data_IF_517295054226
#
_entry.id   IF_517295054226
#
_cell.length_a   1.000
_cell.length_b   1.000
_cell.length_c   1.000
_cell.angle_alpha   90.00
_cell.angle_beta   90.00
_cell.angle_gamma   90.00
#
_symmetry.space_group_name_H-M   'P 1'
#
loop_
_entity.id
_entity.type
_entity.pdbx_description
1 polymer ?
#
# COMPACT_ATOMS: atom_id res chain seq x y z
N UNK A 1 10.61 -48.46 33.46
CA UNK A 1 11.38 -48.01 32.42
C UNK A 1 10.21 -47.17 31.75
N UNK A 2 9.88 -45.62 32.34
CA UNK A 2 8.93 -44.59 31.56
C UNK A 2 9.70 -44.12 30.63
N UNK A 3 9.57 -43.80 29.37
CA UNK A 3 9.89 -43.19 28.08
C UNK A 3 9.44 -41.84 28.47
N UNK A 4 10.45 -40.67 28.95
CA UNK A 4 10.24 -39.30 28.83
C UNK A 4 10.17 -38.70 27.67
N UNK A 5 8.39 -38.09 27.20
CA UNK A 5 8.11 -37.67 26.14
C UNK A 5 9.08 -36.01 26.34
N UNK A 6 9.81 -35.64 25.49
CA UNK A 6 10.20 -34.23 25.14
C UNK A 6 9.25 -33.41 24.44
N UNK A 7 8.64 -32.54 24.97
CA UNK A 7 7.75 -32.27 24.58
C UNK A 7 8.29 -30.44 24.20
N UNK A 8 8.78 -30.71 22.35
CA UNK A 8 9.25 -29.49 21.95
C UNK A 8 8.31 -28.51 21.87
N UNK A 9 8.76 -27.43 23.01
CA UNK A 9 8.06 -26.08 22.51
C UNK A 9 8.57 -25.65 21.14
N UNK A 10 7.30 -25.70 20.15
CA UNK A 10 7.73 -24.55 18.78
C UNK A 10 7.69 -23.10 19.25
N UNK A 11 8.76 -22.49 19.58
CA UNK A 11 9.27 -21.27 19.65
C UNK A 11 8.36 -20.22 18.27
N UNK A 12 7.50 -20.14 18.31
CA UNK A 12 6.56 -19.28 17.13
C UNK A 12 7.16 -17.93 16.96
N UNK A 13 8.39 -17.50 15.66
CA UNK A 13 8.78 -16.80 16.01
C UNK A 13 7.84 -15.53 15.34
N UNK A 14 8.04 -14.57 16.19
CA UNK A 14 6.92 -12.92 15.90
C UNK A 14 6.91 -12.84 14.10
N UNK A 15 5.96 -12.72 13.43
CA UNK A 15 5.61 -12.75 12.09
C UNK A 15 6.19 -11.19 12.18
N UNK A 16 7.29 -11.12 12.16
CA UNK A 16 8.09 -9.23 11.66
C UNK A 16 7.18 -8.68 10.51
N UNK A 17 6.51 -7.64 11.00
CA UNK A 17 5.47 -7.10 10.09
C UNK A 17 6.20 -6.68 9.04
N UNK A 18 5.40 -6.80 7.68
CA UNK A 18 6.34 -6.18 6.08
C UNK A 18 6.86 -4.79 6.78
N UNK A 19 8.30 -5.06 6.63
CA UNK A 19 9.32 -3.34 6.34
C UNK A 19 8.80 -2.85 5.79
N UNK A 20 8.76 -1.25 5.53
CA UNK A 20 8.53 -0.16 4.86
C UNK A 20 9.98 -0.13 3.85
N UNK A 21 9.85 -0.26 2.43
CA UNK A 21 10.88 -0.29 1.87
C UNK A 21 11.13 0.99 1.20
N UNK A 22 12.27 2.03 1.68
CA UNK A 22 11.97 3.15 1.00
C UNK A 22 12.43 3.14 -0.71
N UNK A 23 11.26 4.10 -1.11
CA UNK A 23 10.66 4.17 -2.49
C UNK A 23 11.26 6.08 -2.87
N UNK A 24 12.26 5.92 -3.99
CA UNK A 24 12.32 7.11 -4.50
C UNK A 24 11.37 7.01 -5.85
N UNK A 25 11.39 8.16 -6.89
CA UNK A 25 10.98 8.25 -8.47
C UNK A 25 11.22 7.25 -9.11
N UNK A 26 12.54 6.41 -9.06
CA UNK A 26 12.87 5.43 -10.13
C UNK A 26 12.35 4.02 -9.52
N UNK A 27 12.32 4.11 -8.18
CA UNK A 27 11.75 2.77 -7.45
C UNK A 27 10.14 3.07 -7.54
N UNK A 28 9.62 3.81 -8.17
CA UNK A 28 8.32 4.01 -8.22
C UNK A 28 7.61 3.33 -9.79
N UNK A 29 8.58 4.22 -10.39
CA UNK A 29 8.32 3.92 -11.88
C UNK A 29 8.41 1.77 -12.35
N UNK A 30 9.95 1.74 -11.38
CA UNK A 30 9.86 -0.10 -11.67
C UNK A 30 8.62 -0.84 -10.70
N UNK A 31 8.42 -0.73 -9.47
CA UNK A 31 7.19 -1.10 -9.11
C UNK A 31 6.27 -1.15 -10.15
N UNK A 32 5.65 0.27 -10.47
CA UNK A 32 3.88 0.08 -10.73
C UNK A 32 5.00 -1.13 -12.72
N UNK A 33 5.74 -0.99 -13.09
CA UNK A 33 5.99 -1.71 -14.47
C UNK A 33 6.34 -3.23 -14.02
N UNK A 34 7.06 -3.09 -12.86
CA UNK A 34 6.77 -4.84 -11.90
C UNK A 34 4.95 -5.47 -11.76
N UNK A 35 4.17 -4.61 -11.73
CA UNK A 35 2.82 -4.64 -11.27
C UNK A 35 2.33 -5.39 -12.75
N UNK A 36 2.47 -5.17 -13.77
CA UNK A 36 1.97 -5.81 -15.00
C UNK A 36 1.31 -6.75 -15.03
N UNK A 37 0.05 -7.30 -15.40
CA UNK A 37 -0.76 -8.63 -15.18
C UNK A 37 -1.66 -8.45 -13.88
N UNK A 38 -1.50 -7.28 -13.44
CA UNK A 38 -2.82 -7.14 -11.70
C UNK A 38 -3.36 -5.96 -12.23
N UNK A 39 -4.33 -5.77 -11.40
CA UNK A 39 -4.69 -4.48 -11.52
C UNK A 39 -4.84 -4.00 -9.62
N UNK A 40 -4.03 -2.77 -10.15
CA UNK A 40 -2.64 -2.37 -8.96
C UNK A 40 -3.45 -0.96 -8.32
N UNK A 41 -3.65 -0.77 -7.10
CA UNK A 41 -4.14 0.53 -6.75
C UNK A 41 -3.02 1.11 -5.54
N UNK A 42 -2.22 1.91 -6.04
CA UNK A 42 -1.74 2.68 -5.32
C UNK A 42 -1.79 3.97 -4.35
N UNK A 43 -2.30 3.69 -3.12
CA UNK A 43 -2.50 4.58 -1.75
C UNK A 43 -1.27 5.28 -1.17
N UNK A 44 -1.07 6.94 -1.37
CA UNK A 44 -0.41 7.50 -0.69
C UNK A 44 -1.34 8.06 0.70
N UNK A 45 -0.28 7.84 2.00
CA UNK A 45 -1.04 8.18 3.08
C UNK A 45 0.24 8.67 4.08
N UNK A 46 -0.36 8.89 5.28
CA UNK A 46 0.93 9.51 6.06
C UNK A 46 0.06 9.06 7.37
N UNK A 47 1.08 9.13 8.98
CA UNK A 47 0.42 8.89 10.04
C UNK A 47 -1.09 9.78 10.56
N UNK A 48 -0.20 10.55 10.03
CA UNK A 48 -0.76 12.27 10.56
C UNK A 48 -2.00 12.27 9.61
N UNK A 49 -2.14 11.86 8.81
CA UNK A 49 -3.45 11.58 7.94
C UNK A 49 -4.73 10.97 8.28
N UNK A 50 -5.59 11.88 9.07
CA UNK A 50 -6.78 11.53 9.56
C UNK A 50 -7.43 10.81 8.53
N UNK A 51 -7.94 11.42 7.33
CA UNK A 51 -8.88 10.63 6.76
C UNK A 51 -8.09 9.40 5.92
N UNK A 52 -6.80 9.54 5.89
CA UNK A 52 -6.07 8.42 5.61
C UNK A 52 -5.83 7.30 5.91
N UNK A 53 -6.15 7.41 7.53
CA UNK A 53 -5.85 6.70 7.99
C UNK A 53 -7.81 5.73 8.50
N UNK A 54 -8.37 6.60 8.17
CA UNK A 54 -10.17 6.17 8.64
C UNK A 54 -10.61 5.29 7.35
N UNK A 55 -9.73 5.61 6.22
CA UNK A 55 -10.24 4.45 4.54
C UNK A 55 -9.25 3.60 4.89
N UNK A 56 -8.37 3.61 4.75
CA UNK A 56 -7.60 2.51 4.84
C UNK A 56 -7.74 1.30 5.26
N UNK A 57 -8.55 0.48 6.30
CA UNK A 57 -9.19 -0.61 6.25
C UNK A 57 -9.81 -0.59 5.38
N UNK A 58 -10.83 -0.21 5.06
CA UNK A 58 -12.08 -0.33 3.78
C UNK A 58 -11.07 -0.72 2.71
N UNK A 59 -10.05 -0.01 2.15
CA UNK A 59 -9.05 -0.32 1.63
C UNK A 59 -8.37 -1.80 1.40
N UNK A 60 -7.89 -2.34 2.54
CA UNK A 60 -7.52 -3.59 2.51
C UNK A 60 -8.67 -4.48 2.73
N UNK A 61 -9.93 -4.13 3.64
CA UNK A 61 -11.21 -5.13 2.80
C UNK A 61 -11.48 -5.48 1.18
N UNK A 62 -11.27 -4.16 0.92
CA UNK A 62 -11.55 -4.38 -0.53
C UNK A 62 -10.10 -5.18 -1.56
N UNK A 63 -9.17 -5.08 -1.32
CA UNK A 63 -8.34 -5.50 -1.53
C UNK A 63 -8.24 -7.22 -1.24
N UNK A 64 -8.64 -7.78 -0.05
CA UNK A 64 -9.16 -8.78 0.45
C UNK A 64 -9.99 -9.54 -0.44
N UNK A 65 -11.00 -8.79 -0.62
CA UNK A 65 -12.60 -9.46 -1.29
C UNK A 65 -11.92 -9.99 -3.09
N UNK A 66 -10.19 -9.06 -3.37
CA UNK A 66 -10.50 -9.05 -4.88
C UNK A 66 -8.90 -9.76 -5.07
N UNK A 67 -7.99 -9.86 -4.18
CA UNK A 67 -7.02 -10.56 -4.39
C UNK A 67 -6.71 -11.59 -5.17
N UNK A 68 -7.27 -12.68 -5.48
CA UNK A 68 -7.59 -13.54 -5.69
C UNK A 68 -8.01 -13.34 -7.55
N UNK A 69 -8.38 -12.49 -7.55
CA UNK A 69 -8.87 -11.85 -9.33
C UNK A 69 -7.43 -11.06 -9.77
N UNK A 70 -6.66 -10.71 -9.41
CA UNK A 70 -5.24 -10.35 -9.52
C UNK A 70 -5.63 -8.87 -9.40
N UNK A 71 -6.53 -8.57 -8.18
CA UNK A 71 -6.27 -6.51 -7.87
C UNK A 71 -5.15 -6.95 -6.32
N UNK A 72 -4.68 -5.48 -6.59
CA UNK A 72 -3.55 -5.88 -5.66
C UNK A 72 -3.49 -4.71 -5.01
N UNK A 73 -2.74 -4.12 -3.79
CA UNK A 73 -3.00 -2.59 -3.23
C UNK A 73 -1.44 -2.97 -3.07
N UNK A 74 -1.02 -1.38 -3.05
CA UNK A 74 0.24 -0.97 -2.27
C UNK A 74 0.10 0.26 -1.86
N UNK A 75 0.42 0.49 -0.61
CA UNK A 75 0.57 1.85 -0.12
C UNK A 75 1.63 1.87 0.25
N UNK A 76 2.19 3.46 0.09
CA UNK A 76 3.21 4.24 0.02
C UNK A 76 3.28 5.57 1.14
N UNK A 77 3.61 5.84 2.31
CA UNK A 77 3.73 6.73 3.50
C UNK A 77 4.60 7.46 3.09
N UNK A 78 3.99 8.54 3.18
CA UNK A 78 4.90 9.99 3.13
C UNK A 78 5.48 10.34 4.44
N UNK A 79 5.58 9.77 5.59
CA UNK A 79 6.08 9.47 6.29
C UNK A 79 7.55 10.10 6.21
N UNK A 80 8.37 10.88 7.47
CA UNK A 80 9.38 10.94 7.97
C UNK A 80 9.83 9.71 8.18
N UNK A 81 11.47 9.59 8.15
CA UNK A 81 12.25 8.15 8.20
C UNK A 81 12.20 8.31 10.46
N UNK A 82 11.67 9.02 10.68
CA UNK A 82 11.43 8.95 12.40
C UNK A 82 9.87 8.56 12.88
N UNK A 83 9.36 8.15 11.63
CA UNK A 83 7.81 7.98 11.99
C UNK A 83 7.72 6.76 11.30
N UNK A 84 8.58 5.68 10.78
CA UNK A 84 8.27 5.11 9.72
C UNK A 84 8.12 3.46 10.98
N UNK A 85 8.72 3.52 12.27
CA UNK A 85 8.23 2.64 12.67
C UNK A 85 6.35 2.37 13.50
N UNK A 86 6.29 4.12 13.59
CA UNK A 86 4.98 4.26 13.72
C UNK A 86 3.92 3.71 12.67
N UNK A 87 3.97 4.03 11.28
CA UNK A 87 3.54 3.38 10.29
C UNK A 87 3.10 2.06 9.95
N UNK A 88 4.45 1.37 10.04
CA UNK A 88 4.57 0.38 9.87
C UNK A 88 3.33 -0.81 11.37
N UNK A 89 3.30 -0.31 12.15
CA UNK A 89 2.40 -0.49 13.88
C UNK A 89 1.10 -0.21 13.03
N UNK A 90 0.85 0.88 12.42
CA UNK A 90 -0.32 1.23 11.76
C UNK A 90 -0.84 0.19 10.78
N UNK A 91 -0.26 -0.18 9.91
CA UNK A 91 0.28 -1.22 8.60
C UNK A 91 -0.81 -2.42 9.09
N UNK A 92 0.51 -2.92 10.17
CA UNK A 92 0.41 -4.13 10.97
C UNK A 92 -1.22 -4.06 11.79
N UNK A 93 -1.74 -3.22 12.39
CA UNK A 93 -2.43 -3.55 12.82
C UNK A 93 -4.17 -3.00 12.32
N UNK A 94 -3.86 -2.92 10.74
CA UNK A 94 -5.51 -3.16 9.60
C UNK A 94 -4.81 -4.31 8.60
N UNK A 95 -4.29 -5.09 9.05
CA UNK A 95 -3.31 -6.50 8.26
C UNK A 95 -2.85 -5.76 7.00
N UNK A 96 -2.45 -5.39 6.48
CA UNK A 96 -2.28 -4.91 5.57
C UNK A 96 -0.98 -5.99 4.54
N UNK A 97 -1.19 -6.97 3.78
CA UNK A 97 -0.36 -7.84 3.31
C UNK A 97 0.52 -7.39 2.22
N UNK A 98 0.07 -6.61 1.83
CA UNK A 98 0.65 -5.96 0.16
C UNK A 98 1.78 -5.55 0.85
N UNK A 99 2.35 -5.34 -0.73
CA UNK A 99 4.15 -4.60 -0.49
C UNK A 99 3.95 -3.12 -0.38
N UNK A 100 4.58 -2.62 1.55
CA UNK A 100 4.39 -1.56 1.80
C UNK A 100 5.69 -0.65 1.83
N UNK A 101 5.84 0.49 1.43
CA UNK A 101 6.61 1.57 0.96
C UNK A 101 6.70 3.26 1.95
N UNK A 102 7.73 3.81 1.72
CA UNK A 102 8.13 5.29 2.73
C UNK A 102 8.79 5.88 1.43
N UNK A 103 7.80 6.85 1.21
CA UNK A 103 8.47 7.31 0.19
C UNK A 103 10.23 8.08 0.64
N UNK A 104 11.07 8.21 -0.56
CA UNK A 104 12.42 9.25 -0.13
C UNK A 104 13.03 9.43 -1.44
N UNK A 105 11.96 10.79 -1.68
CA UNK A 105 12.38 11.00 -2.81
C UNK A 105 13.31 12.58 -2.60
N UNK A 106 14.75 12.17 -3.35
CA UNK A 106 15.41 13.90 -3.03
C UNK A 106 14.82 15.09 -3.29
N UNK A 107 13.70 15.72 -4.19
CA UNK A 107 12.88 16.19 -4.75
C UNK A 107 11.33 15.58 -4.61
N UNK A 108 10.67 16.53 -4.08
CA UNK A 108 9.27 16.25 -3.63
C UNK A 108 8.25 16.41 -5.10
N UNK A 109 8.62 17.68 -5.79
CA UNK A 109 7.73 18.00 -6.57
C UNK A 109 8.02 17.65 -7.82
N UNK A 110 9.55 16.62 -8.14
CA UNK A 110 9.63 15.98 -9.68
C UNK A 110 9.07 15.00 -8.97
N UNK A 111 8.97 14.35 -7.91
CA UNK A 111 8.53 12.80 -7.46
C UNK A 111 7.01 12.75 -7.87
N UNK A 112 6.19 13.87 -7.55
CA UNK A 112 4.79 14.40 -7.83
C UNK A 112 4.62 14.12 -8.52
N UNK A 113 5.10 15.23 -9.44
CA UNK A 113 4.72 15.71 -10.70
C UNK A 113 4.85 14.46 -11.71
N UNK A 114 5.98 13.19 -11.71
CA UNK A 114 6.13 11.93 -12.37
C UNK A 114 4.89 11.32 -12.10
N UNK A 115 4.29 11.04 -10.86
CA UNK A 115 3.01 10.09 -11.01
C UNK A 115 2.07 10.67 -11.42
N UNK A 116 1.81 11.93 -11.28
CA UNK A 116 0.64 12.43 -11.25
C UNK A 116 0.78 14.39 -11.71
N UNK A 117 0.50 14.97 -12.81
CA UNK A 117 1.03 16.21 -13.06
C UNK A 117 -0.33 17.57 -12.19
N UNK A 118 -1.42 16.62 -11.98
CA UNK A 118 -2.74 17.06 -11.28
C UNK A 118 -2.38 16.98 -10.07
N UNK A 119 -1.58 16.30 -9.22
CA UNK A 119 -1.59 15.60 -7.60
C UNK A 119 -0.86 16.99 -7.02
N UNK A 120 -0.90 17.98 -5.97
CA UNK A 120 -0.43 18.88 -5.21
C UNK A 120 0.13 18.38 -4.20
N UNK A 121 0.57 16.81 -4.24
CA UNK A 121 1.05 16.24 -2.91
C UNK A 121 0.05 15.88 -1.50
N UNK A 122 -0.89 16.94 -1.89
CA UNK A 122 -1.95 16.28 -0.73
C UNK A 122 -2.37 15.02 -0.50
N UNK A 123 -2.49 14.28 1.07
CA UNK A 123 -2.99 13.20 1.23
C UNK A 123 -4.38 13.26 1.89
N UNK A 124 -5.03 12.04 1.60
CA UNK A 124 -4.55 11.06 0.76
C UNK A 124 -4.79 11.44 -0.64
N UNK A 125 -3.81 10.47 -1.31
CA UNK A 125 -3.73 10.29 -2.69
C UNK A 125 -4.25 9.12 -3.51
N UNK A 126 -4.79 8.35 -4.11
CA UNK A 126 -4.70 6.90 -4.75
C UNK A 126 -4.91 6.78 -6.40
N UNK A 127 -4.08 5.91 -6.78
CA UNK A 127 -3.94 5.88 -8.37
C UNK A 127 -4.06 4.37 -8.60
N UNK A 128 -4.91 4.42 -9.71
CA UNK A 128 -5.56 3.39 -9.81
C UNK A 128 -4.41 2.59 -11.09
N UNK A 129 -4.24 1.84 -11.39
CA UNK A 129 -3.61 1.21 -12.90
C UNK A 129 -3.94 -0.15 -13.60
N UNK A 130 -4.40 -0.14 -14.44
CA UNK A 130 -4.70 -1.73 -14.91
C UNK A 130 -3.75 -2.53 -15.34
N UNK A 131 -4.02 -3.96 -15.90
CA UNK A 131 -3.30 -4.94 -15.78
C UNK A 131 -2.30 -4.64 -17.24
N UNK A 132 -2.13 -3.91 -17.64
CA UNK A 132 -0.78 -2.96 -18.84
C UNK A 132 -0.12 -1.95 -17.81
N UNK A 133 -0.26 -1.88 -16.65
CA UNK A 133 0.98 -0.93 -16.06
C UNK A 133 0.11 0.65 -16.56
N UNK A 134 -0.70 0.78 -17.05
CA UNK A 134 -1.45 2.38 -17.28
C UNK A 134 -2.16 2.97 -16.27
N UNK A 135 -1.91 4.27 -15.70
CA UNK A 135 -2.41 4.67 -15.18
C UNK A 135 -4.27 5.42 -15.44
N UNK A 136 -5.46 4.29 -15.35
CA UNK A 136 -6.61 5.02 -15.30
C UNK A 136 -7.14 5.78 -14.82
N UNK A 137 -7.00 5.84 -13.45
CA UNK A 137 -7.90 6.83 -12.76
C UNK A 137 -6.79 7.38 -11.51
N UNK A 138 -7.17 8.79 -11.49
CA UNK A 138 -6.61 9.60 -9.60
C UNK A 138 -7.89 9.70 -8.86
N UNK A 139 -7.49 9.85 -7.39
CA UNK A 139 -8.58 10.40 -6.90
C UNK A 139 -7.70 11.28 -5.53
N UNK A 140 -7.87 12.63 -5.71
CA UNK A 140 -7.25 13.20 -4.77
C UNK A 140 -8.05 13.38 -3.38
N UNK A 141 -7.66 13.76 -2.11
CA UNK A 141 -8.69 13.35 -1.20
C UNK A 141 -9.31 12.09 -0.84
N UNK A 142 -10.43 12.36 0.48
CA UNK A 142 -11.31 11.21 0.73
C UNK A 142 -11.40 10.38 -0.47
N UNK A 143 -11.41 9.20 -0.45
CA UNK A 143 -11.97 8.46 -1.22
C UNK A 143 -13.51 7.80 -1.33
N UNK A 144 -14.02 8.21 -2.66
CA UNK A 144 -15.29 7.24 -3.29
C UNK A 144 -14.89 5.98 -2.95
N UNK A 145 -15.32 5.12 -2.17
CA UNK A 145 -14.81 3.87 -2.57
C UNK A 145 -16.34 2.82 -3.11
N UNK A 146 -17.39 3.63 -3.24
CA UNK A 146 -18.36 3.46 -4.44
C UNK A 146 -17.93 3.27 -5.88
N UNK A 147 -17.91 4.84 -5.79
CA UNK A 147 -16.53 4.51 -7.62
C UNK A 147 -15.42 4.17 -7.36
N UNK A 148 -14.37 3.69 -6.21
CA UNK A 148 -13.32 3.02 -6.53
C UNK A 148 -13.55 1.94 -6.83
N UNK A 149 -14.78 0.84 -6.19
CA UNK A 149 -14.74 -0.38 -6.23
C UNK A 149 -15.58 -1.04 -7.37
N UNK A 150 -16.22 0.22 -8.20
CA UNK A 150 -17.06 0.13 -9.29
C UNK A 150 -15.63 0.12 -10.29
N UNK A 151 -14.73 1.07 -10.56
CA UNK A 151 -13.67 1.32 -11.66
C UNK A 151 -12.58 0.27 -11.39
N UNK A 152 -12.30 -0.61 -10.03
CA UNK A 152 -11.74 -1.74 -10.11
C UNK A 152 -12.41 -2.99 -10.67
N UNK A 153 -13.90 -2.98 -10.56
CA UNK A 153 -14.73 -4.58 -10.96
C UNK A 153 -14.91 -4.06 -12.61
N UNK A 154 -14.54 -3.08 -13.47
CA UNK A 154 -14.40 -2.83 -14.97
C UNK A 154 -12.93 -3.51 -15.17
N UNK A 155 -12.38 -3.64 -14.03
CA UNK A 155 -10.73 -4.22 -14.87
C UNK A 155 -10.59 -5.41 -14.64
N UNK A 156 -11.27 -5.90 -13.57
CA UNK A 156 -11.01 -7.45 -13.21
C UNK A 156 -11.73 -8.05 -13.98
#
# INVERSE_FOLDING_TARGET
>A
FLPALLAAAALAAPLAGAELKPLDQAGYARLVAASKGKVVLVNFWATYCAPCRKEMPRIVALEARWRARGFQLVTISADEPEQAAAARQFLDGIKVLAPAYIKRADDDDKFINAIDPQWSGALPATFLYDRQGRKVRSFFGELDLQALSAAVAKLL
#
